data_IF_432176224789
#
_entry.id   IF_432176224789
#
_cell.length_a   1.000
_cell.length_b   1.000
_cell.length_c   1.000
_cell.angle_alpha   90.00
_cell.angle_beta   90.00
_cell.angle_gamma   90.00
#
_symmetry.space_group_name_H-M   'P 1'
#
loop_
_entity.id
_entity.type
_entity.pdbx_description
1 polymer ?
#
# COMPACT_ATOMS: atom_id res chain seq x y z
N UNK A 1 -13.40 -28.48 12.79
CA UNK A 1 -14.74 -27.56 12.32
C UNK A 1 -14.49 -26.45 13.00
N UNK A 2 -13.56 -25.61 13.95
CA UNK A 2 -13.42 -24.48 14.57
C UNK A 2 -12.27 -23.62 13.46
N UNK A 3 -11.63 -24.64 13.25
CA UNK A 3 -10.29 -23.99 12.66
C UNK A 3 -10.56 -23.54 10.81
N UNK A 4 -11.34 -25.10 10.70
CA UNK A 4 -12.16 -24.84 9.21
C UNK A 4 -12.98 -23.21 9.05
N UNK A 5 -14.01 -23.32 9.88
CA UNK A 5 -14.83 -21.79 9.95
C UNK A 5 -14.18 -20.77 9.92
N UNK A 6 -13.22 -20.50 10.92
CA UNK A 6 -12.30 -19.92 10.73
C UNK A 6 -11.00 -19.37 9.27
N UNK A 7 -11.05 -20.42 8.96
CA UNK A 7 -10.30 -20.37 7.41
C UNK A 7 -11.24 -20.08 6.39
N UNK A 8 -12.48 -20.59 6.45
CA UNK A 8 -13.91 -20.40 5.65
C UNK A 8 -14.06 -19.24 5.94
N UNK A 9 -14.19 -18.36 6.98
CA UNK A 9 -14.84 -16.91 7.44
C UNK A 9 -13.63 -15.70 6.95
N UNK A 10 -11.93 -16.56 6.72
CA UNK A 10 -10.77 -15.46 6.39
C UNK A 10 -11.15 -15.43 5.16
N UNK A 11 -11.28 -16.27 4.02
CA UNK A 11 -11.39 -16.88 2.52
C UNK A 11 -12.66 -15.41 2.29
N UNK A 12 -13.55 -16.24 3.14
CA UNK A 12 -14.40 -14.95 2.48
C UNK A 12 -14.52 -13.32 2.92
N UNK A 13 -14.02 -13.20 3.12
CA UNK A 13 -13.81 -11.48 3.18
C UNK A 13 -12.69 -10.90 2.43
N UNK A 14 -11.71 -12.07 2.12
CA UNK A 14 -10.49 -11.26 1.44
C UNK A 14 -9.66 -12.00 -0.05
N UNK A 15 -10.08 -13.33 0.14
CA UNK A 15 -9.13 -14.19 -0.73
C UNK A 15 -10.29 -14.72 -2.07
N UNK A 16 -11.85 -14.83 -1.56
CA UNK A 16 -12.33 -15.60 -2.84
C UNK A 16 -13.20 -14.24 -3.41
N UNK A 17 -12.78 -13.37 -3.05
CA UNK A 17 -13.58 -12.15 -4.15
C UNK A 17 -12.96 -10.81 -4.53
N UNK A 18 -11.73 -11.30 -5.13
CA UNK A 18 -11.05 -9.78 -5.71
C UNK A 18 -11.48 -9.70 -6.83
N UNK A 19 -13.04 -9.88 -7.32
CA UNK A 19 -13.92 -9.23 -8.42
C UNK A 19 -14.02 -7.61 -8.10
N UNK A 20 -13.67 -6.60 -7.10
CA UNK A 20 -13.58 -5.49 -7.04
C UNK A 20 -12.45 -5.23 -7.57
N UNK A 21 -10.79 -5.60 -7.70
CA UNK A 21 -10.10 -5.51 -8.15
C UNK A 21 -10.12 -5.41 -10.21
N UNK A 22 -10.91 -4.78 -10.83
CA UNK A 22 -11.17 -4.59 -11.93
C UNK A 22 -10.76 -3.29 -12.95
N UNK A 23 -10.78 -3.20 -13.61
CA UNK A 23 -10.25 -2.03 -14.51
C UNK A 23 -10.49 -0.81 -14.03
N UNK A 24 -11.48 -0.69 -13.45
CA UNK A 24 -12.38 0.77 -12.83
C UNK A 24 -11.32 0.70 -11.55
N UNK A 25 -11.29 -0.27 -10.79
CA UNK A 25 -10.62 0.10 -9.90
C UNK A 25 -9.55 0.42 -10.01
N UNK A 26 -8.60 -0.42 -10.83
CA UNK A 26 -6.88 -0.33 -11.33
C UNK A 26 -6.97 1.26 -11.84
N UNK A 27 -7.64 1.62 -12.61
CA UNK A 27 -7.47 3.21 -12.93
C UNK A 27 -8.14 4.45 -11.81
N UNK A 28 -8.88 3.50 -10.70
CA UNK A 28 -9.31 5.23 -9.43
C UNK A 28 -8.39 5.31 -8.72
N UNK A 29 -7.44 3.70 -8.56
CA UNK A 29 -6.14 3.71 -7.69
C UNK A 29 -5.06 4.72 -8.04
N UNK A 30 -4.83 4.60 -9.44
CA UNK A 30 -3.58 5.19 -10.28
C UNK A 30 -3.78 6.42 -10.13
N UNK A 31 -4.98 6.93 -10.03
CA UNK A 31 -5.47 8.48 -10.06
C UNK A 31 -5.51 9.08 -8.78
N UNK A 32 -5.01 7.76 -8.01
CA UNK A 32 -5.11 8.49 -6.54
C UNK A 32 -4.20 8.20 -5.87
N UNK A 33 -2.96 7.13 -6.41
CA UNK A 33 -1.55 7.73 -6.28
C UNK A 33 -0.89 8.61 -7.03
N UNK A 34 -1.45 9.06 -8.45
CA UNK A 34 -0.91 10.41 -9.29
C UNK A 34 -1.09 11.48 -8.22
N UNK A 35 -2.27 11.68 -7.74
CA UNK A 35 -2.89 13.27 -6.99
C UNK A 35 -2.05 12.96 -5.71
N UNK A 36 -2.26 12.00 -5.33
CA UNK A 36 -1.07 11.71 -3.83
C UNK A 36 0.33 12.21 -3.97
N UNK A 37 0.82 12.11 -5.07
CA UNK A 37 2.12 12.34 -5.14
C UNK A 37 1.96 14.12 -5.33
N UNK A 38 1.36 14.90 -5.61
CA UNK A 38 1.52 16.14 -5.80
C UNK A 38 1.70 17.35 -4.57
N UNK A 39 3.15 17.78 -4.82
CA UNK A 39 2.95 19.12 -3.91
C UNK A 39 4.33 18.20 -2.82
N UNK A 40 4.69 17.22 -3.06
CA UNK A 40 6.11 16.89 -1.89
C UNK A 40 7.24 15.72 -2.88
N UNK A 41 7.97 15.40 -2.42
CA UNK A 41 8.83 14.79 -2.72
C UNK A 41 9.36 13.54 -3.06
N UNK A 42 8.23 12.92 -2.09
CA UNK A 42 7.51 11.48 -2.14
C UNK A 42 7.53 10.42 -3.20
N UNK A 43 7.74 9.26 -2.42
CA UNK A 43 7.35 8.47 -3.83
C UNK A 43 5.98 7.72 -3.09
N UNK A 44 5.20 7.38 -3.87
CA UNK A 44 4.40 6.48 -3.16
C UNK A 44 3.83 4.84 -4.25
N UNK A 45 4.19 4.04 -3.53
CA UNK A 45 3.72 2.59 -4.75
C UNK A 45 2.93 1.54 -4.05
N UNK A 46 1.69 1.05 -4.87
CA UNK A 46 0.79 0.57 -4.31
C UNK A 46 1.00 -1.00 -5.38
N UNK A 47 1.26 -1.90 -4.10
CA UNK A 47 1.10 -3.48 -4.62
C UNK A 47 0.30 -4.27 -3.95
N UNK A 48 -0.53 -5.09 -4.96
CA UNK A 48 -1.62 -5.69 -4.30
C UNK A 48 -0.99 -7.48 -5.32
N UNK A 49 -0.99 -8.08 -3.82
CA UNK A 49 -0.69 -9.13 -4.23
C UNK A 49 -1.58 -10.28 -3.83
N UNK A 50 -1.98 -11.10 -4.94
CA UNK A 50 -3.47 -12.07 -4.98
C UNK A 50 -3.46 -13.48 -4.30
N UNK A 51 -1.95 -13.96 -4.58
CA UNK A 51 -1.15 -15.52 -4.05
C UNK A 51 -1.35 -15.14 -2.74
N UNK A 52 -1.16 -16.20 -1.93
CA UNK A 52 -0.44 -16.57 -0.70
C UNK A 52 0.49 -16.18 -0.30
N UNK A 53 1.18 -15.91 0.72
CA UNK A 53 2.43 -15.87 0.92
C UNK A 53 3.14 -17.23 1.10
N UNK A 54 4.35 -16.74 0.57
CA UNK A 54 5.02 -18.39 0.01
C UNK A 54 5.46 -19.15 1.46
N UNK A 55 5.46 -20.38 1.74
CA UNK A 55 5.47 -20.86 2.86
C UNK A 55 5.02 -20.11 4.18
N UNK A 56 6.15 -19.72 5.41
CA UNK A 56 5.81 -19.17 6.73
C UNK A 56 6.40 -17.88 6.50
N UNK A 57 6.56 -16.88 5.13
CA UNK A 57 7.38 -16.02 4.90
C UNK A 57 6.35 -14.68 5.86
N UNK A 58 7.68 -14.08 6.72
CA UNK A 58 6.60 -12.66 7.13
C UNK A 58 5.48 -11.76 6.08
N UNK A 59 4.85 -11.15 6.01
CA UNK A 59 4.28 -10.07 5.47
C UNK A 59 5.37 -8.81 5.41
N UNK A 60 6.04 -8.54 6.26
CA UNK A 60 7.08 -7.39 5.94
C UNK A 60 7.75 -8.06 5.39
N UNK A 61 8.79 -8.87 5.63
CA UNK A 61 9.98 -9.70 4.12
C UNK A 61 9.31 -10.07 2.96
N UNK A 62 8.44 -9.83 2.84
CA UNK A 62 7.36 -9.89 1.55
C UNK A 62 7.45 -8.45 0.84
N UNK A 63 6.97 -7.67 1.66
CA UNK A 63 6.87 -6.11 1.31
C UNK A 63 8.49 -5.66 1.14
N UNK A 64 9.19 -6.05 2.08
CA UNK A 64 11.01 -5.40 1.62
C UNK A 64 11.26 -6.10 0.65
N UNK A 65 11.03 -7.13 -0.43
CA UNK A 65 11.43 -8.24 -1.13
C UNK A 65 10.60 -7.40 -2.40
N UNK A 66 9.52 -7.15 -2.12
CA UNK A 66 9.74 -6.23 -3.85
C UNK A 66 9.65 -4.68 -3.43
N UNK A 67 9.66 -3.88 -2.19
CA UNK A 67 10.39 -2.60 -2.22
C UNK A 67 11.33 -3.05 -3.01
N UNK A 68 13.02 -3.78 -2.72
CA UNK A 68 14.15 -3.79 -3.39
C UNK A 68 13.85 -4.24 -4.59
N UNK A 69 13.22 -4.76 -5.38
CA UNK A 69 12.89 -5.53 -6.74
C UNK A 69 12.11 -4.66 -7.60
N UNK A 70 11.28 -3.51 -6.81
CA UNK A 70 10.54 -2.46 -7.39
C UNK A 70 11.52 -1.11 -7.61
N UNK A 71 12.74 -1.10 -6.67
CA UNK A 71 13.91 -0.41 -7.00
C UNK A 71 13.52 0.96 -5.90
N UNK A 72 12.64 0.85 -5.10
CA UNK A 72 11.95 1.92 -4.11
C UNK A 72 13.11 2.77 -3.61
N UNK A 73 14.04 2.24 -3.31
CA UNK A 73 15.07 2.54 -2.37
C UNK A 73 16.31 3.77 -3.45
N UNK A 74 16.05 3.54 -4.38
CA UNK A 74 16.38 4.36 -5.24
C UNK A 74 15.92 6.01 -5.81
N UNK A 75 15.75 6.46 -4.48
CA UNK A 75 14.86 7.96 -4.35
C UNK A 75 15.70 8.93 -3.84
N UNK A 76 15.51 10.09 -4.32
CA UNK A 76 16.83 11.40 -3.91
C UNK A 76 16.88 11.66 -2.16
N UNK A 77 15.48 11.57 -1.63
CA UNK A 77 15.85 11.52 -0.66
C UNK A 77 15.35 10.65 0.28
N UNK A 78 15.76 9.35 -0.05
CA UNK A 78 15.07 7.80 0.24
C UNK A 78 13.48 8.17 1.41
N UNK A 79 12.57 8.27 -0.02
CA UNK A 79 11.56 8.78 0.49
C UNK A 79 10.22 8.36 -0.37
N UNK A 80 10.25 6.63 -0.39
CA UNK A 80 9.52 6.19 -1.11
C UNK A 80 8.82 5.57 -0.11
N UNK A 81 7.22 5.81 0.08
CA UNK A 81 6.57 4.46 0.85
C UNK A 81 5.62 4.09 0.00
N UNK A 82 5.87 1.85 0.18
CA UNK A 82 5.27 1.11 -0.55
C UNK A 82 3.99 0.64 0.07
N UNK A 83 2.73 0.60 -0.16
CA UNK A 83 1.86 -0.03 0.62
C UNK A 83 1.29 -1.23 -0.12
N UNK A 84 1.84 -2.13 0.14
CA UNK A 84 1.25 -3.70 0.04
C UNK A 84 0.42 -4.24 1.19
N UNK A 85 -0.83 -4.78 -0.05
CA UNK A 85 -1.84 -5.57 0.35
C UNK A 85 -1.55 -7.00 -0.44
N UNK A 86 -1.80 -8.01 0.57
CA UNK A 86 -2.12 -8.88 0.36
C UNK A 86 -3.39 -10.20 0.71
N UNK A 87 -4.04 -10.26 -0.44
CA UNK A 87 -5.42 -10.61 -0.87
C UNK A 87 -6.04 -11.87 0.35
N UNK A 88 -4.95 -12.85 -0.49
CA UNK A 88 -5.17 -14.49 0.23
C UNK A 88 -4.78 -14.08 1.54
N UNK A 89 -3.62 -13.29 2.06
CA UNK A 89 -3.55 -13.40 3.56
C UNK A 89 -4.49 -12.48 4.33
N UNK A 90 -5.46 -11.55 3.73
CA UNK A 90 -5.96 -10.51 4.36
C UNK A 90 -4.80 -9.85 5.56
N UNK A 91 -3.98 -9.62 4.76
CA UNK A 91 -3.19 -8.59 5.33
C UNK A 91 -2.56 -7.72 4.42
N UNK A 92 -2.24 -5.75 5.40
CA UNK A 92 -1.67 -5.04 4.96
C UNK A 92 -0.60 -4.62 5.69
N UNK A 93 0.47 -3.99 4.93
CA UNK A 93 1.74 -3.69 5.52
C UNK A 93 1.92 -2.26 4.91
N UNK A 94 2.83 -0.98 5.36
CA UNK A 94 3.12 -0.09 4.73
C UNK A 94 4.47 0.01 5.41
N UNK A 95 5.45 0.15 4.42
CA UNK A 95 6.67 -0.17 4.37
C UNK A 95 7.39 1.28 3.89
N UNK A 96 8.28 2.29 4.79
CA UNK A 96 8.46 3.47 4.32
C UNK A 96 10.02 3.56 4.35
N UNK A 97 10.33 3.74 3.38
CA UNK A 97 12.28 3.91 3.37
C UNK A 97 12.54 4.94 4.16
N UNK A 98 14.05 4.51 4.35
CA UNK A 98 14.74 5.36 6.38
C UNK A 98 14.82 7.16 6.20
N UNK A 99 14.55 7.76 5.02
CA UNK A 99 14.40 9.03 4.98
C UNK A 99 13.03 9.50 5.91
N UNK A 100 12.24 8.90 5.23
CA UNK A 100 10.80 8.85 5.98
C UNK A 100 10.71 8.48 7.39
N UNK A 101 11.12 6.91 7.68
CA UNK A 101 11.16 7.01 8.73
C UNK A 101 11.67 7.11 10.47
N UNK A 102 12.76 8.39 9.57
CA UNK A 102 13.86 9.41 10.42
C UNK A 102 12.18 10.73 10.73
N UNK A 103 11.48 11.13 10.40
CA UNK A 103 10.34 11.92 10.55
C UNK A 103 9.12 11.64 10.78
N UNK A 104 8.58 10.31 10.38
CA UNK A 104 7.06 9.83 10.32
C UNK A 104 7.55 8.65 11.25
N UNK A 105 7.51 7.66 12.08
CA UNK A 105 8.33 6.89 13.01
C UNK A 105 7.29 5.41 12.47
N UNK A 106 7.38 4.72 12.15
CA UNK A 106 7.04 3.11 12.01
C UNK A 106 5.54 2.57 12.71
N UNK A 107 5.44 3.47 13.73
CA UNK A 107 4.17 3.23 14.71
C UNK A 107 2.40 3.93 13.30
N UNK A 108 2.80 4.89 13.16
CA UNK A 108 1.88 5.78 12.14
C UNK A 108 1.29 5.17 11.07
N UNK A 109 2.22 4.30 10.61
CA UNK A 109 1.89 3.52 9.18
C UNK A 109 1.52 2.33 9.59
N UNK A 110 1.52 1.88 10.87
CA UNK A 110 0.82 0.72 11.12
C UNK A 110 -0.38 0.86 11.68
N UNK A 111 -0.80 1.66 12.29
CA UNK A 111 -2.12 2.48 13.06
C UNK A 111 -2.77 2.68 11.25
N UNK A 112 -2.44 3.43 10.32
CA UNK A 112 -2.81 3.94 9.21
C UNK A 112 -3.26 2.06 8.47
N UNK A 113 -2.39 1.47 8.84
CA UNK A 113 -2.34 0.24 7.93
C UNK A 113 -3.96 -0.64 8.94
N UNK A 114 -3.82 -0.28 9.85
CA UNK A 114 -4.66 -1.48 10.83
C UNK A 114 -6.02 -0.76 10.42
N UNK A 115 -6.21 1.10 10.24
CA UNK A 115 -7.93 1.54 9.86
C UNK A 115 -7.73 0.84 8.66
N UNK A 116 -7.47 1.27 7.67
CA UNK A 116 -7.39 0.61 6.58
C UNK A 116 -8.06 -0.54 6.54
N UNK A 117 -7.38 -1.49 7.25
CA UNK A 117 -8.00 -2.80 7.38
C UNK A 117 -9.32 -2.94 7.98
N UNK A 118 -9.80 -2.48 8.68
CA UNK A 118 -11.08 -2.76 9.04
C UNK A 118 -11.72 -1.52 8.18
N UNK A 119 -11.73 -0.86 7.59
CA UNK A 119 -12.52 -0.33 6.54
C UNK A 119 -12.69 -1.18 5.09
N UNK A 120 -12.22 -2.03 4.76
CA UNK A 120 -12.07 -3.19 3.90
C UNK A 120 -13.07 -3.89 4.51
N UNK A 121 -12.82 -4.35 5.61
CA UNK A 121 -14.00 -5.68 6.16
C UNK A 121 -15.36 -5.32 6.38
N UNK A 122 -15.22 -3.88 6.02
CA UNK A 122 -16.94 -3.25 6.19
C UNK A 122 -17.66 -3.13 4.78
N UNK A 123 -16.66 -3.26 3.77
CA UNK A 123 -17.20 -3.64 2.13
C UNK A 123 -16.71 -2.24 1.47
N UNK A 124 -15.35 -1.81 1.13
CA UNK A 124 -15.10 -0.23 0.76
C UNK A 124 -14.04 -0.59 0.09
N UNK A 125 -13.61 -1.88 -0.74
CA UNK A 125 -11.75 -1.78 -1.06
C UNK A 125 -11.35 -0.63 -1.70
N UNK A 126 -11.95 0.00 -2.56
CA UNK A 126 -11.42 1.46 -3.23
C UNK A 126 -11.31 2.19 -2.33
N UNK A 127 -12.45 2.54 -1.71
CA UNK A 127 -12.52 3.85 -0.55
C UNK A 127 -11.48 3.70 0.33
N UNK A 128 -11.30 2.29 0.58
CA UNK A 128 -10.08 2.31 1.71
C UNK A 128 -8.56 2.47 1.48
N UNK A 129 -8.55 2.38 0.18
CA UNK A 129 -7.19 2.38 -0.47
C UNK A 129 -6.89 3.76 -0.90
N UNK A 130 -8.04 4.35 -1.29
CA UNK A 130 -8.10 6.19 -1.64
C UNK A 130 -8.05 6.98 -0.38
N UNK A 131 -8.55 6.43 0.45
CA UNK A 131 -8.27 7.30 1.79
C UNK A 131 -6.79 7.25 2.87
N UNK A 132 -6.72 5.62 2.65
CA UNK A 132 -5.09 5.32 2.77
C UNK A 132 -3.91 6.12 2.11
N UNK A 133 -3.95 5.66 0.86
CA UNK A 133 -3.67 7.20 -0.22
C UNK A 133 -3.06 8.46 0.19
N UNK A 134 -4.50 9.25 0.19
CA UNK A 134 -4.80 10.10 0.48
C UNK A 134 -4.02 10.62 1.93
N UNK A 135 -4.12 10.00 2.84
CA UNK A 135 -3.66 10.15 4.49
C UNK A 135 -2.04 9.86 4.47
N UNK A 136 -1.61 8.89 3.52
CA UNK A 136 0.07 8.84 2.98
C UNK A 136 0.30 10.34 2.40
N UNK A 137 -0.02 10.46 1.37
CA UNK A 137 0.08 11.76 0.99
C UNK A 137 0.07 12.82 2.25
N UNK A 138 -0.53 13.10 2.49
CA UNK A 138 -1.10 14.34 3.68
C UNK A 138 0.36 14.35 4.47
N UNK A 139 1.05 13.08 5.07
CA UNK A 139 1.87 13.35 6.02
C UNK A 139 3.39 13.29 4.90
N UNK A 140 3.34 12.65 3.83
CA UNK A 140 4.72 13.27 3.13
C UNK A 140 4.80 14.53 2.74
N UNK A 141 3.17 15.28 2.21
CA UNK A 141 3.31 16.75 1.84
C UNK A 141 4.07 17.48 3.37
N UNK A 142 3.75 17.26 4.49
CA UNK A 142 4.23 17.71 5.94
C UNK A 142 5.14 17.72 6.33
N UNK A 143 6.29 17.04 5.70
CA UNK A 143 7.41 16.75 6.17
C UNK A 143 8.10 16.60 4.99
N UNK A 144 8.01 16.57 3.41
CA UNK A 144 8.96 16.60 2.14
C UNK A 144 8.07 17.86 1.22
N UNK A 145 7.36 18.42 1.82
CA UNK A 145 6.56 19.43 0.90
C UNK A 145 7.20 19.67 -0.11
N UNK A 146 7.32 20.07 -1.36
CA UNK A 146 8.10 20.74 -2.45
C UNK A 146 7.10 21.50 -3.45
N UNK A 147 6.41 22.51 -3.31
CA UNK A 147 5.43 23.26 -3.93
C UNK A 147 5.67 23.39 -5.73
N UNK A 148 6.97 23.48 -6.01
CA UNK A 148 7.35 23.53 -7.26
C UNK A 148 8.72 22.24 -7.95
N UNK A 149 7.87 20.68 -7.23
CA UNK A 149 8.46 19.91 -7.77
C UNK A 149 9.40 19.72 -9.03
N UNK A 150 10.02 19.74 -9.94
CA UNK A 150 10.69 20.00 -10.81
C UNK A 150 11.11 18.62 -11.72
N UNK A 151 11.40 18.18 -10.62
CA UNK A 151 11.80 16.45 -10.98
C UNK A 151 10.25 15.43 -11.20
N UNK A 152 9.30 16.01 -10.34
CA UNK A 152 8.14 15.21 -10.93
C UNK A 152 8.27 13.67 -10.06
N UNK A 153 7.45 13.00 -10.24
CA UNK A 153 6.78 11.56 -10.03
C UNK A 153 8.11 10.89 -10.49
N UNK A 154 8.98 10.40 -9.36
CA UNK A 154 10.06 9.15 -10.50
C UNK A 154 9.93 7.92 -10.52
N UNK A 155 8.59 7.60 -10.42
CA UNK A 155 7.68 6.23 -10.28
C UNK A 155 6.72 5.70 -10.88
N UNK A 156 6.75 5.18 -11.57
CA UNK A 156 5.07 4.66 -12.18
C UNK A 156 3.89 4.59 -11.30
N UNK A 157 2.77 5.10 -11.33
CA UNK A 157 1.83 5.39 -10.29
C UNK A 157 0.78 4.34 -10.13
N UNK A 158 1.22 3.43 -11.35
CA UNK A 158 -0.08 2.54 -11.92
C UNK A 158 0.26 1.40 -10.60
N UNK A 159 -0.93 0.77 -9.80
CA UNK A 159 -0.62 -0.23 -9.35
C UNK A 159 0.07 -1.16 -9.55
N UNK A 160 0.89 -2.33 -8.83
CA UNK A 160 1.53 -3.49 -9.50
C UNK A 160 0.56 -4.71 -8.96
N UNK A 161 0.16 -5.05 -9.48
CA UNK A 161 -0.98 -6.72 -9.44
C UNK A 161 0.04 -7.55 -9.72
N UNK A 162 -0.07 -8.82 -8.49
CA UNK A 162 0.99 -10.05 -8.68
C UNK A 162 -0.16 -11.06 -8.39
N UNK A 163 -0.19 -11.61 -9.82
CA UNK A 163 -1.62 -12.82 -9.63
C UNK A 163 -0.84 -14.27 -9.22
#
# INVERSE_FOLDING_TARGET
>A
MFKDLLHNLKNRFFGADSRWLDERAIAALTAAVKNGERGHGGELRLVIERRPLPGDTPLQTRAERHFSTLGLWNTEDRSAVLIYLNLAASQLYILADSGVLAVIPQNIWDDLAARTLRQFKAGGEVAALDSLIADSAALLRQHFGKPDDPHGNELPDNPVIID
#
